data_IF_817859794492
#
_entry.id   IF_817859794492
#
_cell.length_a   1.000
_cell.length_b   1.000
_cell.length_c   1.000
_cell.angle_alpha   90.00
_cell.angle_beta   90.00
_cell.angle_gamma   90.00
#
_symmetry.space_group_name_H-M   'P 1'
#
loop_
_entity.id
_entity.type
_entity.pdbx_description
1 polymer ?
#
# COMPACT_ATOMS: atom_id res chain seq x y z
N UNK A 1 -10.82 -7.00 31.94
CA UNK A 1 -10.55 -7.54 32.93
C UNK A 1 -9.13 -7.03 32.82
N UNK A 2 -8.33 -6.58 33.86
CA UNK A 2 -6.80 -5.78 33.78
C UNK A 2 -6.06 -7.34 33.64
N UNK A 3 -4.95 -7.25 32.96
CA UNK A 3 -3.88 -8.37 33.11
C UNK A 3 -3.03 -7.84 33.49
N UNK A 4 -2.98 -7.18 34.61
CA UNK A 4 -2.05 -6.91 35.63
C UNK A 4 -2.00 -7.93 36.73
N UNK A 5 -1.06 -8.32 37.25
CA UNK A 5 -0.74 -9.12 38.52
C UNK A 5 -1.24 -8.91 39.73
N UNK A 6 -2.92 -9.00 40.22
CA UNK A 6 -3.08 -8.21 41.10
C UNK A 6 -1.79 -8.18 42.39
N UNK A 7 -1.25 -7.38 43.10
CA UNK A 7 0.11 -7.34 43.87
C UNK A 7 -0.83 -7.51 45.22
N UNK A 8 -0.20 -8.14 46.22
CA UNK A 8 -0.59 -7.71 47.65
C UNK A 8 -0.55 -6.35 48.34
N UNK A 9 -1.68 -6.11 48.92
CA UNK A 9 -1.78 -5.05 49.51
C UNK A 9 -0.70 -4.80 50.76
N UNK A 10 -0.30 -5.60 51.32
CA UNK A 10 0.88 -5.72 52.12
C UNK A 10 2.23 -5.47 51.33
N UNK A 11 2.53 -5.28 50.29
CA UNK A 11 4.16 -4.91 49.69
C UNK A 11 4.10 -3.42 49.22
N UNK A 12 2.25 -3.17 48.59
CA UNK A 12 2.50 -1.68 48.39
C UNK A 12 2.68 -0.71 49.88
N UNK A 13 1.85 -1.49 50.98
CA UNK A 13 2.14 -0.53 52.47
C UNK A 13 3.47 -0.49 52.84
N UNK A 14 4.19 -1.37 52.57
CA UNK A 14 5.13 -1.50 52.82
C UNK A 14 6.81 -0.83 52.24
N UNK A 15 6.52 -0.48 50.59
CA UNK A 15 7.00 0.11 49.89
C UNK A 15 6.72 1.49 49.21
N UNK A 16 6.47 2.35 49.53
CA UNK A 16 5.69 3.61 49.19
C UNK A 16 6.08 3.59 47.85
N UNK A 17 7.51 4.35 47.13
CA UNK A 17 8.50 4.09 46.38
C UNK A 17 7.85 3.07 45.16
N UNK A 18 7.54 2.08 45.52
CA UNK A 18 6.71 0.99 44.54
C UNK A 18 5.24 0.92 44.54
N UNK A 19 4.75 2.01 45.14
CA UNK A 19 2.99 1.85 44.94
C UNK A 19 3.15 3.02 44.06
N UNK A 20 3.66 4.06 44.05
CA UNK A 20 4.10 5.23 43.44
C UNK A 20 4.60 4.89 41.78
N UNK A 21 5.19 4.07 42.11
CA UNK A 21 6.06 3.27 40.64
C UNK A 21 4.88 2.71 39.68
N UNK A 22 4.06 1.34 40.32
CA UNK A 22 2.78 0.74 39.93
C UNK A 22 1.40 1.74 39.35
N UNK A 23 1.21 2.64 40.27
CA UNK A 23 0.20 3.22 39.90
C UNK A 23 0.61 4.58 38.91
N UNK A 24 1.75 5.07 38.85
CA UNK A 24 2.14 5.79 37.33
C UNK A 24 2.19 4.61 36.43
N UNK A 25 2.71 3.40 36.50
CA UNK A 25 2.67 2.32 35.16
C UNK A 25 1.23 2.37 34.65
N UNK A 26 0.48 1.79 35.70
CA UNK A 26 -1.10 1.32 35.37
C UNK A 26 -1.71 2.37 35.04
N UNK A 27 -1.90 3.82 35.31
CA UNK A 27 -2.42 4.88 35.15
C UNK A 27 -2.33 5.76 33.66
N UNK A 28 -0.97 6.07 33.98
CA UNK A 28 0.05 6.98 33.24
C UNK A 28 0.36 6.26 31.95
N UNK A 29 1.16 5.27 31.75
CA UNK A 29 1.78 4.84 30.89
C UNK A 29 0.97 3.59 30.23
N UNK A 30 0.65 2.77 30.46
CA UNK A 30 0.21 1.86 29.98
C UNK A 30 -1.48 1.42 29.99
N UNK A 31 -1.98 1.00 28.98
CA UNK A 31 -3.53 0.64 28.59
C UNK A 31 -3.48 -0.99 29.17
N UNK A 32 -5.16 -1.11 29.68
CA UNK A 32 -5.36 -2.23 29.80
C UNK A 32 -4.82 -3.57 29.45
N UNK A 33 -4.31 -3.31 28.46
CA UNK A 33 -3.97 -4.70 27.46
C UNK A 33 -2.35 -4.28 27.38
N UNK A 34 -1.40 -3.70 28.33
CA UNK A 34 -0.36 -3.25 28.18
C UNK A 34 0.47 -2.69 27.43
N UNK A 35 -0.16 -2.04 26.29
CA UNK A 35 0.59 -1.56 25.43
C UNK A 35 0.78 -0.09 25.99
N UNK A 36 1.81 0.83 25.86
CA UNK A 36 2.13 1.91 25.92
C UNK A 36 1.50 2.98 25.66
N UNK A 37 0.67 4.04 26.17
CA UNK A 37 -0.21 4.89 25.77
C UNK A 37 0.37 6.43 25.18
N UNK A 38 1.85 6.46 25.67
CA UNK A 38 2.43 7.67 24.64
C UNK A 38 3.48 6.91 23.84
N UNK A 39 3.33 6.34 23.19
CA UNK A 39 4.07 6.02 21.78
C UNK A 39 4.15 6.73 20.73
N UNK A 40 5.21 7.44 20.58
CA UNK A 40 4.96 8.44 18.90
C UNK A 40 4.33 7.52 17.77
N UNK A 41 4.25 5.78 18.15
CA UNK A 41 3.36 4.72 17.32
C UNK A 41 2.46 4.88 17.33
N UNK A 42 1.48 5.36 18.74
CA UNK A 42 0.32 5.28 19.13
C UNK A 42 -0.76 5.46 18.24
N UNK A 43 -0.76 6.94 17.61
CA UNK A 43 -1.60 7.58 16.71
C UNK A 43 -1.87 6.49 15.64
N UNK A 44 -0.48 6.23 14.78
CA UNK A 44 -0.61 5.19 13.89
C UNK A 44 -1.40 3.93 14.45
N UNK A 45 -0.92 3.35 15.40
CA UNK A 45 -1.41 1.94 15.18
C UNK A 45 -2.95 2.14 16.10
N UNK A 46 -3.14 3.21 16.36
CA UNK A 46 -5.15 3.82 16.49
C UNK A 46 -5.52 3.94 14.75
N UNK A 47 -4.95 4.82 13.92
CA UNK A 47 -5.37 4.96 12.98
C UNK A 47 -5.08 3.86 11.66
N UNK A 48 -4.46 2.54 12.01
CA UNK A 48 -3.95 1.36 11.38
C UNK A 48 -5.54 -0.01 11.87
N UNK A 49 -5.97 0.68 13.08
CA UNK A 49 -7.00 -0.18 13.92
C UNK A 49 -8.41 0.24 13.29
N UNK A 50 -8.35 1.45 13.27
CA UNK A 50 -9.93 1.79 12.24
C UNK A 50 -9.74 1.69 11.06
N UNK A 51 -8.78 1.99 10.36
CA UNK A 51 -8.56 1.28 8.65
C UNK A 51 -9.12 -0.39 9.23
N UNK A 52 -8.58 -1.16 10.22
CA UNK A 52 -9.08 -2.80 9.59
C UNK A 52 -10.67 -2.55 10.15
N UNK A 53 -10.80 -2.22 11.26
CA UNK A 53 -12.49 -2.34 11.10
C UNK A 53 -13.22 -1.92 10.49
N UNK A 54 -13.00 -0.04 9.94
CA UNK A 54 -13.85 0.02 8.77
C UNK A 54 -14.21 -1.17 7.79
N UNK A 55 -12.56 -1.88 7.09
CA UNK A 55 -12.44 -2.89 6.29
C UNK A 55 -13.52 -4.15 6.93
N UNK A 56 -13.22 -4.54 7.99
CA UNK A 56 -13.59 -5.52 8.22
C UNK A 56 -15.56 -5.32 8.30
N UNK A 57 -15.82 -4.46 8.23
CA UNK A 57 -16.99 -3.83 8.40
C UNK A 57 -17.95 -3.69 7.28
N UNK A 58 -16.71 -3.45 6.05
CA UNK A 58 -16.98 -3.30 4.71
C UNK A 58 -17.10 -4.96 4.19
N UNK A 59 -16.48 -5.92 4.62
CA UNK A 59 -16.33 -7.38 4.44
C UNK A 59 -17.36 -7.91 4.69
N UNK A 60 -17.84 -7.70 6.08
CA UNK A 60 -18.87 -8.54 6.65
C UNK A 60 -19.91 -7.70 6.03
N UNK A 61 -20.48 -6.71 5.72
CA UNK A 61 -21.14 -6.24 4.72
C UNK A 61 -21.71 -7.08 3.30
N UNK A 62 -20.20 -6.92 2.81
CA UNK A 62 -20.30 -7.56 1.72
C UNK A 62 -20.89 -9.28 1.92
N UNK A 63 -19.96 -9.86 2.33
CA UNK A 63 -20.72 -11.25 2.91
C UNK A 63 -22.13 -11.63 3.26
N UNK A 64 -22.64 -10.55 3.70
CA UNK A 64 -24.35 -10.44 4.55
C UNK A 64 -24.96 -10.18 3.18
N UNK A 65 -24.60 -9.33 2.07
CA UNK A 65 -25.06 -8.96 0.90
C UNK A 65 -24.97 -10.09 -0.50
N UNK A 66 -23.98 -11.13 -0.30
CA UNK A 66 -23.70 -12.29 -0.68
C UNK A 66 -24.68 -13.24 -0.31
N UNK A 67 -24.06 -13.54 1.14
CA UNK A 67 -25.34 -14.40 1.40
C UNK A 67 -26.69 -14.00 1.69
N UNK A 68 -27.34 -13.26 1.11
CA UNK A 68 -28.65 -12.36 0.83
C UNK A 68 -28.71 -13.26 -0.22
N UNK A 69 -27.94 -12.80 -1.25
CA UNK A 69 -28.62 -12.84 -2.79
C UNK A 69 -28.37 -14.31 -2.85
N UNK A 70 -27.30 -15.00 -2.34
CA UNK A 70 -27.26 -16.70 -2.57
C UNK A 70 -28.52 -17.44 -2.22
N UNK A 71 -29.19 -16.69 -1.14
CA UNK A 71 -30.60 -17.06 -0.36
C UNK A 71 -31.70 -16.57 -0.97
N UNK A 72 -31.64 -15.45 -1.79
CA UNK A 72 -32.90 -15.21 -2.75
C UNK A 72 -33.21 -15.53 -3.98
N UNK A 73 -31.59 -16.35 -4.63
CA UNK A 73 -32.01 -16.33 -5.78
C UNK A 73 -32.29 -18.25 -6.13
N UNK A 74 -33.15 -18.88 -6.53
CA UNK A 74 -34.00 -19.52 -6.24
C UNK A 74 -33.06 -20.59 -7.41
N UNK A 75 -31.97 -20.51 -7.21
CA UNK A 75 -31.12 -22.24 -7.99
C UNK A 75 -32.21 -23.19 -8.01
N UNK A 76 -32.21 -23.84 -8.85
CA UNK A 76 -32.77 -25.46 -9.14
C UNK A 76 -31.64 -25.99 -9.29
N UNK A 77 -31.65 -26.45 -7.79
CA UNK A 77 -30.66 -28.23 -7.50
C UNK A 77 -30.66 -28.01 -6.32
N UNK A 78 -30.60 -29.06 -5.54
CA UNK A 78 -30.34 -29.43 -4.08
C UNK A 78 -29.16 -29.86 -3.93
N UNK A 79 -27.98 -29.15 -3.32
CA UNK A 79 -26.75 -30.21 -2.95
C UNK A 79 -27.40 -30.93 -1.42
N UNK A 80 -27.10 -32.27 -1.14
CA UNK A 80 -27.30 -32.96 -0.37
C UNK A 80 -25.94 -32.10 0.70
N UNK A 81 -26.22 -32.04 2.05
CA UNK A 81 -25.28 -31.83 2.81
C UNK A 81 -26.26 -31.94 4.26
N UNK A 82 -25.72 -33.34 4.59
CA UNK A 82 -25.67 -33.32 5.67
C UNK A 82 -25.52 -32.99 7.03
N UNK A 83 -26.13 -32.28 7.99
CA UNK A 83 -24.99 -31.95 9.24
C UNK A 83 -26.10 -33.13 10.19
N UNK A 84 -25.18 -33.86 10.64
CA UNK A 84 -26.12 -34.36 12.13
C UNK A 84 -25.43 -33.55 12.99
N UNK A 85 -27.01 -33.52 13.74
CA UNK A 85 -26.66 -33.22 15.58
C UNK A 85 -27.25 -34.10 16.26
N UNK A 86 -26.83 -35.56 16.09
CA UNK A 86 -27.49 -36.67 17.58
C UNK A 86 -27.53 -35.90 18.81
N UNK A 87 -28.63 -35.95 19.39
CA UNK A 87 -28.50 -35.93 21.35
C UNK A 87 -29.90 -36.17 21.53
N UNK A 88 -30.09 -37.42 21.73
CA UNK A 88 -31.20 -38.00 22.62
C UNK A 88 -32.30 -37.80 23.18
N UNK A 89 -33.17 -38.53 23.66
CA UNK A 89 -34.70 -38.49 23.81
C UNK A 89 -35.31 -38.36 25.33
N UNK A 90 -36.35 -38.14 24.90
CA UNK A 90 -36.98 -39.40 26.09
C UNK A 90 -38.71 -39.87 25.87
N UNK A 91 -38.73 -40.86 26.15
CA UNK A 91 -40.09 -42.31 25.91
C UNK A 91 -41.51 -41.88 26.26
N UNK A 92 -42.31 -42.50 25.00
CA UNK A 92 -43.82 -42.75 25.47
C UNK A 92 -44.63 -41.53 25.00
N UNK A 93 -45.81 -41.89 23.96
CA UNK A 93 -46.85 -42.37 24.15
C UNK A 93 -46.86 -42.97 22.96
N UNK A 94 -47.34 -44.34 23.06
CA UNK A 94 -48.16 -44.99 21.83
C UNK A 94 -49.59 -44.42 21.42
N UNK A 95 -48.91 -44.22 20.29
CA UNK A 95 -50.21 -43.97 18.98
C UNK A 95 -49.97 -44.93 17.87
N UNK A 96 -51.26 -45.36 18.06
CA UNK A 96 -51.65 -46.41 17.03
C UNK A 96 -51.80 -45.56 15.45
N UNK A 97 -50.74 -45.35 14.60
CA UNK A 97 -50.60 -45.52 13.53
C UNK A 97 -50.50 -45.81 12.52
N UNK A 98 -51.52 -46.55 12.04
CA UNK A 98 -51.81 -47.17 10.77
C UNK A 98 -50.97 -46.75 9.90
N UNK A 99 -50.26 -47.51 9.20
CA UNK A 99 -49.21 -47.40 7.95
C UNK A 99 -50.54 -47.05 6.85
N UNK A 100 -50.27 -45.73 6.59
CA UNK A 100 -51.37 -45.21 5.01
C UNK A 100 -49.62 -45.38 4.61
N UNK A 101 -49.05 -45.95 4.32
CA UNK A 101 -48.38 -46.01 2.69
C UNK A 101 -48.38 -45.10 1.84
N UNK A 102 -48.39 -43.84 1.43
CA UNK A 102 -49.28 -43.13 0.32
C UNK A 102 -48.61 -44.27 -0.43
N UNK A 103 -48.99 -45.18 -1.24
CA UNK A 103 -49.06 -46.25 -2.46
C UNK A 103 -49.25 -44.74 -2.99
N UNK A 104 -47.86 -44.36 -4.30
CA UNK A 104 -47.97 -43.62 -5.01
C UNK A 104 -48.78 -44.59 -6.07
N UNK A 105 -49.80 -44.55 -6.91
CA UNK A 105 -50.54 -45.36 -7.82
C UNK A 105 -49.57 -45.27 -8.70
N UNK A 106 -48.84 -46.19 -9.26
CA UNK A 106 -47.95 -46.64 -10.64
C UNK A 106 -48.83 -45.97 -11.32
N UNK A 107 -48.48 -44.52 -12.12
CA UNK A 107 -48.95 -43.95 -13.13
C UNK A 107 -49.00 -44.96 -14.51
N UNK A 108 -50.08 -45.02 -14.97
CA UNK A 108 -50.20 -46.03 -16.54
C UNK A 108 -48.50 -45.32 -17.03
N UNK A 109 -47.72 -45.79 -17.66
CA UNK A 109 -46.56 -45.72 -18.59
C UNK A 109 -47.42 -44.37 -20.00
N UNK A 110 -48.38 -44.68 -20.33
CA UNK A 110 -49.11 -43.25 -21.23
C UNK A 110 -49.10 -42.25 -20.27
N UNK A 111 -49.27 -42.18 -19.43
CA UNK A 111 -49.80 -40.64 -18.74
C UNK A 111 -48.32 -40.06 -18.48
N UNK A 112 -46.86 -40.55 -18.37
CA UNK A 112 -46.15 -40.18 -18.18
C UNK A 112 -45.43 -39.63 -19.38
N UNK A 113 -45.63 -40.40 -20.63
CA UNK A 113 -45.26 -39.34 -22.00
C UNK A 113 -46.41 -38.45 -22.09
N UNK A 114 -47.55 -38.75 -22.28
CA UNK A 114 -48.17 -37.00 -22.01
C UNK A 114 -47.54 -36.20 -21.03
N UNK A 115 -47.58 -36.74 -19.90
CA UNK A 115 -46.86 -35.06 -18.96
C UNK A 115 -45.47 -34.68 -19.70
N UNK A 116 -44.96 -35.67 -20.31
CA UNK A 116 -43.66 -34.58 -20.66
C UNK A 116 -44.15 -34.24 -22.29
N UNK A 117 -44.85 -34.44 -22.70
CA UNK A 117 -45.55 -33.78 -24.14
C UNK A 117 -46.46 -32.51 -23.97
N UNK A 118 -47.43 -32.86 -22.97
CA UNK A 118 -48.13 -31.20 -22.98
C UNK A 118 -47.85 -30.22 -22.55
N UNK A 119 -46.95 -29.84 -21.45
CA UNK A 119 -45.92 -28.67 -21.59
C UNK A 119 -45.53 -27.85 -22.11
N UNK A 120 -44.62 -28.30 -23.07
CA UNK A 120 -44.15 -27.62 -24.22
C UNK A 120 -45.18 -27.14 -25.07
N UNK A 121 -46.65 -28.03 -25.52
CA UNK A 121 -47.71 -27.60 -26.19
C UNK A 121 -48.66 -26.40 -25.05
N UNK A 122 -48.56 -26.58 -24.38
CA UNK A 122 -49.12 -25.77 -23.21
C UNK A 122 -48.88 -24.12 -22.95
N UNK A 123 -47.52 -23.66 -23.45
CA UNK A 123 -46.93 -22.75 -22.97
C UNK A 123 -47.05 -21.46 -23.84
N UNK A 124 -47.62 -20.19 -23.83
CA UNK A 124 -48.61 -19.25 -24.23
C UNK A 124 -47.31 -18.55 -25.11
N UNK A 125 -46.30 -18.60 -24.43
CA UNK A 125 -44.94 -18.11 -25.28
C UNK A 125 -44.15 -18.58 -26.72
N UNK A 126 -45.07 -19.88 -26.52
CA UNK A 126 -44.11 -20.91 -27.95
C UNK A 126 -45.08 -21.06 -29.19
N UNK A 127 -44.37 -20.77 -30.47
CA UNK A 127 -45.36 -20.64 -31.55
C UNK A 127 -46.34 -21.48 -32.23
N UNK A 128 -47.27 -21.03 -32.44
CA UNK A 128 -48.85 -21.99 -32.61
C UNK A 128 -48.09 -23.01 -33.76
N UNK A 129 -48.09 -24.22 -33.87
CA UNK A 129 -47.61 -24.85 -34.70
C UNK A 129 -48.70 -25.12 -36.05
N UNK A 130 -47.93 -25.61 -36.85
CA UNK A 130 -48.60 -26.00 -38.10
C UNK A 130 -49.74 -27.00 -38.26
N UNK A 131 -51.36 -26.66 -38.97
CA UNK A 131 -52.07 -27.18 -38.51
C UNK A 131 -51.84 -29.11 -39.18
N UNK A 132 -51.25 -28.88 -39.75
CA UNK A 132 -51.04 -30.08 -40.39
C UNK A 132 -50.45 -30.74 -39.40
N UNK A 133 -49.31 -30.23 -38.68
CA UNK A 133 -48.84 -31.13 -37.35
C UNK A 133 -49.68 -31.62 -36.08
N UNK A 134 -50.54 -30.59 -36.02
CA UNK A 134 -51.15 -30.81 -35.37
C UNK A 134 -52.15 -32.38 -35.22
N UNK A 135 -52.70 -32.11 -36.72
CA UNK A 135 -53.86 -33.23 -37.03
C UNK A 135 -53.20 -34.40 -37.05
N UNK A 136 -51.44 -34.71 -37.22
CA UNK A 136 -50.82 -35.83 -37.17
C UNK A 136 -50.61 -36.65 -35.66
N UNK A 137 -50.24 -35.12 -35.16
CA UNK A 137 -49.83 -35.18 -33.37
C UNK A 137 -50.99 -36.02 -32.71
N UNK A 138 -52.78 -35.20 -32.78
CA UNK A 138 -54.06 -36.11 -32.17
C UNK A 138 -54.19 -37.69 -32.97
N UNK A 139 -53.15 -37.82 -33.81
CA UNK A 139 -53.44 -39.00 -34.85
C UNK A 139 -52.39 -40.35 -33.98
N UNK A 140 -52.16 -39.88 -33.48
CA UNK A 140 -50.95 -40.90 -32.72
C UNK A 140 -50.99 -40.62 -31.19
N UNK A 141 -50.95 -41.95 -30.43
CA UNK A 141 -50.60 -42.12 -29.02
C UNK A 141 -49.29 -41.22 -28.74
N UNK A 142 -49.58 -40.50 -27.13
CA UNK A 142 -50.52 -40.88 -25.99
C UNK A 142 -51.25 -39.39 -26.97
N UNK A 143 -51.58 -38.87 -27.31
CA UNK A 143 -52.93 -37.91 -27.70
C UNK A 143 -53.98 -38.24 -28.08
N UNK A 144 -53.95 -39.39 -28.91
CA UNK A 144 -55.48 -39.91 -29.40
C UNK A 144 -55.76 -40.74 -28.67
N UNK A 145 -55.21 -40.99 -27.63
CA UNK A 145 -56.06 -41.90 -26.07
C UNK A 145 -55.93 -40.30 -24.90
N UNK A 146 -56.09 -39.30 -25.20
CA UNK A 146 -56.28 -38.45 -24.12
C UNK A 146 -57.76 -38.37 -23.65
N UNK A 147 -59.14 -38.70 -24.29
CA UNK A 147 -59.94 -38.99 -24.12
C UNK A 147 -60.16 -40.12 -22.96
N UNK A 148 -59.84 -41.16 -23.08
CA UNK A 148 -60.08 -42.64 -22.58
C UNK A 148 -58.42 -42.26 -21.20
N UNK A 149 -57.63 -41.06 -21.10
CA UNK A 149 -56.85 -41.17 -20.00
C UNK A 149 -57.33 -39.66 -19.30
N UNK A 150 -58.45 -38.89 -19.59
CA UNK A 150 -58.41 -37.69 -19.08
C UNK A 150 -59.20 -38.29 -17.60
N UNK A 151 -60.13 -39.05 -17.38
CA UNK A 151 -60.82 -39.43 -16.04
C UNK A 151 -59.64 -40.19 -15.12
N UNK A 152 -58.57 -40.22 -16.04
CA UNK A 152 -57.35 -40.82 -14.77
C UNK A 152 -56.71 -39.21 -14.15
N UNK A 153 -56.40 -38.61 -15.23
CA UNK A 153 -55.67 -37.49 -15.09
C UNK A 153 -56.39 -36.55 -14.87
N UNK A 154 -57.30 -36.28 -14.22
CA UNK A 154 -58.31 -35.25 -13.71
C UNK A 154 -57.99 -34.96 -12.39
N UNK A 155 -58.37 -36.56 -11.50
CA UNK A 155 -58.46 -36.22 -10.29
C UNK A 155 -56.68 -35.69 -9.78
N UNK A 156 -56.24 -36.09 -10.73
CA UNK A 156 -54.41 -35.65 -10.33
C UNK A 156 -54.10 -34.35 -10.57
N UNK A 157 -54.37 -33.60 -12.18
CA UNK A 157 -54.70 -32.35 -12.06
C UNK A 157 -55.31 -31.52 -11.32
N UNK A 158 -56.52 -31.63 -10.91
CA UNK A 158 -57.46 -31.19 -9.60
C UNK A 158 -56.45 -31.08 -8.75
N UNK A 159 -56.16 -32.27 -7.90
CA UNK A 159 -55.40 -32.63 -6.79
C UNK A 159 -54.09 -31.29 -6.69
N UNK A 160 -53.47 -31.20 -7.70
CA UNK A 160 -52.15 -30.56 -8.09
C UNK A 160 -52.76 -28.80 -8.30
N UNK A 161 -53.57 -28.38 -8.75
CA UNK A 161 -54.43 -27.55 -9.09
C UNK A 161 -54.90 -26.75 -7.77
N UNK A 162 -55.44 -28.02 -6.55
CA UNK A 162 -55.56 -27.60 -5.55
C UNK A 162 -54.66 -27.16 -4.17
N UNK A 163 -53.43 -27.97 -4.43
CA UNK A 163 -52.11 -28.16 -3.22
C UNK A 163 -51.72 -26.93 -3.83
N UNK A 164 -51.42 -26.65 -5.30
CA UNK A 164 -51.06 -25.12 -5.82
C UNK A 164 -51.68 -23.34 -5.27
N UNK A 165 -53.10 -23.96 -5.71
CA UNK A 165 -53.38 -22.94 -4.90
C UNK A 165 -53.88 -22.81 -3.57
N UNK A 166 -53.36 -23.78 -2.51
CA UNK A 166 -53.49 -23.73 -1.22
C UNK A 166 -52.08 -22.80 -0.73
N UNK A 167 -50.86 -23.35 -1.88
CA UNK A 167 -49.71 -22.77 -1.72
C UNK A 167 -49.96 -21.37 -1.99
N UNK A 168 -50.37 -21.09 -2.49
CA UNK A 168 -50.32 -19.39 -3.07
C UNK A 168 -51.19 -18.89 -1.94
N UNK A 169 -52.26 -19.44 -1.39
CA UNK A 169 -53.01 -18.74 -0.69
C UNK A 169 -52.38 -18.61 0.24
N UNK A 170 -51.61 -19.73 0.90
CA UNK A 170 -50.93 -19.56 2.23
C UNK A 170 -49.54 -18.22 2.17
N UNK A 171 -49.16 -18.36 1.10
CA UNK A 171 -48.04 -16.89 0.88
C UNK A 171 -48.61 -15.51 0.80
N UNK A 172 -50.28 -15.59 0.26
CA UNK A 172 -50.70 -14.28 0.44
C UNK A 172 -51.35 -14.21 1.82
N UNK A 173 -51.51 -15.02 2.41
CA UNK A 173 -52.21 -14.66 3.98
C UNK A 173 -51.51 -16.04 4.90
N UNK A 174 -49.99 -15.63 4.93
CA UNK A 174 -49.67 -16.25 6.24
C UNK A 174 -49.89 -16.30 7.30
N UNK A 175 -50.46 -15.39 7.88
CA UNK A 175 -51.35 -15.53 9.20
C UNK A 175 -52.63 -16.46 9.44
N UNK A 176 -53.11 -16.70 8.11
CA UNK A 176 -54.34 -17.48 8.51
C UNK A 176 -54.51 -18.92 8.39
N UNK A 177 -55.39 -19.61 9.44
CA UNK A 177 -55.36 -20.63 9.60
C UNK A 177 -55.55 -21.61 8.49
N UNK A 178 -55.00 -22.86 8.60
CA UNK A 178 -54.97 -23.61 7.36
C UNK A 178 -55.99 -24.23 6.88
N UNK A 179 -56.87 -24.44 7.76
CA UNK A 179 -58.39 -24.97 7.56
C UNK A 179 -59.57 -23.97 6.82
N UNK A 180 -58.63 -22.48 6.51
CA UNK A 180 -59.53 -21.46 6.04
C UNK A 180 -58.55 -21.12 4.82
N UNK A 181 -57.74 -21.47 4.30
CA UNK A 181 -57.02 -21.13 3.21
C UNK A 181 -58.00 -21.20 2.44
N UNK A 182 -58.54 -22.18 2.17
CA UNK A 182 -59.48 -22.73 0.74
C UNK A 182 -60.58 -21.47 0.73
N UNK A 183 -61.15 -20.81 1.38
CA UNK A 183 -61.90 -19.94 1.32
C UNK A 183 -61.30 -18.46 0.53
N UNK A 184 -60.23 -18.43 0.67
CA UNK A 184 -59.24 -17.52 -0.19
C UNK A 184 -58.70 -17.49 -1.77
N UNK A 185 -58.79 -19.11 -2.36
CA UNK A 185 -58.32 -19.50 -3.10
C UNK A 185 -59.00 -18.74 -4.56
N UNK A 186 -60.59 -17.83 -4.03
CA UNK A 186 -61.22 -17.18 -5.41
C UNK A 186 -60.65 -16.09 -5.46
N UNK A 187 -60.46 -15.22 -3.99
CA UNK A 187 -59.51 -13.95 -4.14
C UNK A 187 -58.39 -14.15 -4.76
N UNK A 188 -57.60 -14.76 -4.85
CA UNK A 188 -56.13 -14.97 -5.30
C UNK A 188 -55.97 -14.07 -6.72
N UNK A 189 -57.04 -14.15 -7.52
CA UNK A 189 -56.42 -13.45 -9.00
C UNK A 189 -56.60 -11.98 -8.90
N UNK A 190 -57.60 -11.60 -7.88
CA UNK A 190 -57.88 -9.85 -7.72
C UNK A 190 -56.68 -9.24 -6.83
N UNK A 191 -56.36 -10.37 -5.77
CA UNK A 191 -55.29 -10.12 -5.09
C UNK A 191 -53.88 -10.11 -5.87
N UNK A 192 -53.61 -10.93 -6.51
CA UNK A 192 -52.67 -11.13 -7.34
C UNK A 192 -52.26 -9.85 -8.79
N UNK A 193 -53.44 -9.90 -8.97
CA UNK A 193 -53.71 -8.42 -10.18
C UNK A 193 -53.42 -7.22 -9.00
N UNK A 194 -54.00 -7.14 -7.63
CA UNK A 194 -53.27 -5.57 -7.17
C UNK A 194 -52.01 -5.49 -6.58
N UNK A 195 -51.10 -6.75 -6.24
CA UNK A 195 -49.76 -6.79 -6.14
C UNK A 195 -48.59 -6.63 -7.57
N UNK A 196 -49.23 -7.06 -8.85
CA UNK A 196 -48.37 -6.55 -10.04
C UNK A 196 -49.16 -4.91 -10.34
N UNK A 197 -49.75 -4.30 -10.08
CA UNK A 197 -50.18 -2.94 -10.33
C UNK A 197 -49.42 -2.21 -9.23
N UNK A 198 -49.19 -2.64 -7.77
CA UNK A 198 -48.54 -2.18 -6.90
C UNK A 198 -47.07 -2.09 -7.19
N UNK A 199 -46.39 -3.20 -7.36
CA UNK A 199 -45.46 -3.42 -7.78
C UNK A 199 -45.16 -2.65 -8.96
N UNK A 200 -45.68 -2.73 -10.30
CA UNK A 200 -45.50 -1.69 -11.38
C UNK A 200 -45.31 -0.08 -10.83
N UNK A 201 -46.30 0.17 -9.91
CA UNK A 201 -46.62 1.46 -9.31
C UNK A 201 -45.28 1.80 -8.68
N UNK A 202 -45.02 0.88 -7.88
CA UNK A 202 -43.47 1.01 -6.78
C UNK A 202 -42.49 1.36 -7.73
N UNK A 203 -42.15 0.70 -8.87
CA UNK A 203 -41.02 0.43 -10.16
C UNK A 203 -41.08 1.89 -10.75
N UNK A 204 -42.18 2.19 -11.07
CA UNK A 204 -42.31 3.46 -11.55
C UNK A 204 -42.10 4.58 -10.78
N UNK A 205 -42.45 4.62 -9.42
CA UNK A 205 -42.05 5.74 -8.40
C UNK A 205 -40.87 5.77 -8.31
N UNK A 206 -40.19 4.48 -7.75
CA UNK A 206 -38.38 4.32 -7.64
C UNK A 206 -37.52 4.74 -8.62
N UNK A 207 -38.21 4.50 -9.94
CA UNK A 207 -37.38 5.11 -11.16
C UNK A 207 -37.19 6.76 -10.97
N UNK A 208 -38.79 7.08 -11.09
CA UNK A 208 -39.14 8.72 -10.87
C UNK A 208 -38.00 9.27 -9.56
N UNK A 209 -38.16 8.64 -8.50
CA UNK A 209 -37.10 9.42 -7.78
C UNK A 209 -36.13 9.37 -7.54
N UNK A 210 -35.13 7.99 -8.42
CA UNK A 210 -33.82 8.08 -8.91
C UNK A 210 -33.69 9.27 -9.89
N UNK A 211 -34.49 9.33 -10.67
CA UNK A 211 -34.35 10.58 -11.73
C UNK A 211 -33.90 12.00 -11.15
N UNK A 212 -35.36 12.32 -10.40
CA UNK A 212 -35.42 13.26 -9.36
C UNK A 212 -33.83 13.55 -8.42
N UNK A 213 -33.34 12.72 -7.91
CA UNK A 213 -32.80 12.71 -7.43
C UNK A 213 -31.41 13.02 -8.01
N UNK A 214 -31.00 12.30 -9.16
CA UNK A 214 -29.78 11.91 -10.17
C UNK A 214 -29.45 13.74 -10.40
N UNK A 215 -30.98 14.73 -11.24
CA UNK A 215 -30.78 16.05 -11.66
C UNK A 215 -31.10 16.83 -10.14
N UNK A 216 -30.99 16.88 -8.89
CA UNK A 216 -30.63 17.54 -8.15
C UNK A 216 -29.30 17.45 -7.89
N UNK A 217 -28.48 16.45 -7.88
CA UNK A 217 -27.06 16.18 -7.83
C UNK A 217 -26.42 16.95 -8.59
N UNK A 218 -27.02 16.80 -10.08
CA UNK A 218 -26.34 17.21 -11.02
C UNK A 218 -26.31 18.72 -11.20
N UNK A 219 -27.77 19.50 -10.41
CA UNK A 219 -27.59 21.20 -10.24
C UNK A 219 -27.01 22.00 -8.87
N UNK A 220 -26.54 20.70 -7.84
CA UNK A 220 -25.72 21.26 -6.91
C UNK A 220 -24.14 20.95 -7.50
N UNK A 221 -23.76 20.02 -8.23
CA UNK A 221 -22.85 20.23 -8.68
C UNK A 221 -22.05 21.48 -9.59
N UNK A 222 -23.49 21.57 -10.32
CA UNK A 222 -23.01 23.01 -11.56
C UNK A 222 -23.41 23.85 -10.42
N UNK A 223 -23.91 24.11 -9.53
CA UNK A 223 -23.71 24.95 -8.36
C UNK A 223 -22.63 24.93 -7.78
N UNK A 224 -21.99 24.36 -7.68
CA UNK A 224 -20.45 23.98 -6.69
C UNK A 224 -19.25 24.49 -7.75
N UNK A 225 -19.46 24.37 -9.09
CA UNK A 225 -18.07 24.51 -10.25
C UNK A 225 -18.26 26.14 -10.21
N UNK A 226 -19.71 26.57 -10.71
CA UNK A 226 -19.77 27.79 -10.39
C UNK A 226 -19.40 28.83 -9.60
N UNK A 227 -19.45 28.18 -8.41
CA UNK A 227 -19.30 28.91 -7.04
C UNK A 227 -17.42 29.50 -6.54
N UNK A 228 -16.89 27.88 -7.24
CA UNK A 228 -15.49 27.51 -7.13
C UNK A 228 -14.97 28.43 -8.88
N UNK A 229 -15.29 28.31 -9.91
CA UNK A 229 -15.12 29.18 -10.96
C UNK A 229 -15.14 31.26 -10.26
N UNK A 230 -15.77 30.98 -9.56
CA UNK A 230 -15.97 32.96 -9.02
C UNK A 230 -15.03 33.07 -8.18
N UNK A 231 -14.64 31.94 -7.22
CA UNK A 231 -13.51 32.20 -5.71
C UNK A 231 -12.40 32.54 -6.77
N UNK A 232 -12.29 31.43 -7.86
CA UNK A 232 -10.63 31.33 -8.12
C UNK A 232 -10.47 32.76 -9.27
N UNK A 233 -11.54 33.72 -10.43
CA UNK A 233 -11.54 34.42 -10.57
C UNK A 233 -11.50 35.57 -9.64
N UNK A 234 -12.04 35.83 -8.79
CA UNK A 234 -11.99 36.69 -7.41
C UNK A 234 -10.37 36.45 -7.01
N UNK A 235 -9.66 35.14 -6.70
CA UNK A 235 -8.31 35.42 -6.64
C UNK A 235 -7.41 35.89 -7.24
N UNK A 236 -8.05 35.28 -8.56
CA UNK A 236 -7.07 35.65 -10.09
C UNK A 236 -7.10 37.38 -10.14
N UNK A 237 -8.26 37.68 -9.84
CA UNK A 237 -8.29 39.32 -9.73
C UNK A 237 -7.30 40.06 -8.62
N UNK A 238 -7.62 39.30 -7.55
CA UNK A 238 -6.76 39.93 -5.93
C UNK A 238 -5.28 40.15 -6.52
N UNK A 239 -4.63 38.65 -6.77
CA UNK A 239 -3.40 38.43 -6.64
C UNK A 239 -3.05 38.36 -7.62
N UNK A 240 -3.86 37.70 -9.17
CA UNK A 240 -2.73 37.65 -10.32
C UNK A 240 -1.94 38.81 -10.60
N UNK A 241 -2.45 40.28 -10.41
CA UNK A 241 -1.51 41.32 -10.69
C UNK A 241 -0.54 41.10 -9.86
N UNK A 242 -0.45 41.29 -8.55
CA UNK A 242 0.28 41.24 -7.74
C UNK A 242 1.22 40.40 -7.92
N UNK A 243 1.36 39.14 -8.28
CA UNK A 243 2.04 37.84 -8.61
C UNK A 243 2.62 38.23 -10.01
N UNK A 244 2.20 38.66 -10.92
CA UNK A 244 2.53 39.28 -12.33
C UNK A 244 3.71 40.40 -11.90
N UNK A 245 3.14 41.57 -11.54
CA UNK A 245 4.10 42.76 -10.58
C UNK A 245 5.09 41.84 -10.17
N UNK A 246 5.28 41.12 -9.16
CA UNK A 246 6.55 40.60 -8.59
C UNK A 246 7.66 39.64 -9.48
N UNK A 247 6.62 38.64 -10.31
CA UNK A 247 7.25 38.02 -11.47
C UNK A 247 8.64 38.90 -12.33
N UNK A 248 7.63 40.40 -13.03
CA UNK A 248 8.18 41.55 -13.29
C UNK A 248 9.65 42.11 -13.00
N UNK A 249 9.06 41.90 -11.29
CA UNK A 249 10.56 43.09 -10.51
C UNK A 249 11.61 41.94 -10.37
N UNK A 250 11.37 41.02 -10.26
CA UNK A 250 12.61 39.31 -10.08
C UNK A 250 13.19 39.70 -11.19
N UNK A 251 12.49 39.56 -12.95
CA UNK A 251 12.87 39.64 -13.94
C UNK A 251 13.82 40.94 -14.09
N UNK A 252 13.73 42.24 -13.82
CA UNK A 252 13.91 43.45 -13.41
C UNK A 252 15.19 43.46 -13.22
N UNK A 253 15.30 43.04 -11.70
CA UNK A 253 16.62 42.67 -10.46
C UNK A 253 17.65 42.00 -11.07
N UNK A 254 16.96 40.76 -11.75
CA UNK A 254 18.14 39.51 -12.46
C UNK A 254 18.80 40.79 -13.40
N UNK A 255 18.21 41.01 -14.20
CA UNK A 255 18.54 41.82 -15.45
C UNK A 255 20.03 42.84 -15.22
N UNK A 256 19.49 43.82 -14.24
CA UNK A 256 20.70 44.54 -13.20
C UNK A 256 21.33 43.81 -12.52
N UNK A 257 21.43 42.92 -11.89
CA UNK A 257 22.41 41.95 -11.73
C UNK A 257 23.46 41.53 -12.71
N UNK A 258 23.00 41.02 -13.68
CA UNK A 258 23.63 40.60 -14.24
C UNK A 258 24.33 41.67 -15.28
N UNK A 259 23.64 42.86 -15.85
CA UNK A 259 24.51 44.05 -16.26
C UNK A 259 25.64 44.27 -14.91
N UNK A 260 25.27 44.31 -13.72
CA UNK A 260 26.27 44.87 -13.28
C UNK A 260 27.94 43.76 -12.53
N UNK A 261 27.54 42.48 -13.05
CA UNK A 261 28.24 41.56 -13.38
C UNK A 261 29.40 41.80 -14.55
N UNK A 262 28.36 42.23 -15.56
CA UNK A 262 29.19 42.32 -17.03
C UNK A 262 29.84 43.31 -17.05
N UNK A 263 29.76 44.77 -16.13
CA UNK A 263 30.15 45.94 -15.84
C UNK A 263 31.24 45.48 -14.97
N UNK A 264 31.30 44.73 -13.84
CA UNK A 264 32.39 44.63 -12.88
C UNK A 264 33.64 44.00 -13.45
N UNK A 265 33.08 43.09 -14.57
CA UNK A 265 34.53 42.21 -15.40
C UNK A 265 34.85 43.04 -16.42
N UNK A 266 34.55 44.43 -17.10
CA UNK A 266 34.81 45.03 -17.70
C UNK A 266 35.49 45.97 -17.31
N UNK A 267 35.27 46.68 -15.61
CA UNK A 267 35.84 47.01 -14.68
C UNK A 267 37.22 46.37 -14.56
N UNK A 268 36.99 45.08 -14.10
CA UNK A 268 38.17 44.81 -13.53
C UNK A 268 39.23 44.11 -15.12
N UNK A 269 38.74 43.73 -16.06
CA UNK A 269 39.57 43.55 -17.50
C UNK A 269 40.18 45.18 -17.15
N UNK A 270 39.72 45.98 -17.54
CA UNK A 270 40.04 47.52 -17.76
C UNK A 270 41.17 48.09 -16.95
N UNK A 271 41.20 47.70 -15.65
CA UNK A 271 41.75 47.65 -14.48
C UNK A 271 43.16 47.06 -14.63
N UNK A 272 43.01 45.37 -14.74
CA UNK A 272 44.07 45.27 -15.22
C UNK A 272 44.95 45.47 -16.42
N UNK A 273 44.28 46.04 -17.66
CA UNK A 273 44.95 46.49 -18.71
C UNK A 273 46.21 47.81 -18.16
N UNK A 274 45.26 48.68 -17.14
CA UNK A 274 45.97 49.26 -16.36
C UNK A 274 47.59 49.27 -16.02
N UNK A 275 47.23 48.19 -15.15
CA UNK A 275 47.72 47.61 -14.06
C UNK A 275 49.76 46.63 -14.94
N UNK A 276 49.06 46.03 -16.03
CA UNK A 276 49.48 45.31 -16.48
C UNK A 276 50.25 45.41 -18.03
N UNK A 277 50.31 46.61 -17.96
CA UNK A 277 51.30 47.33 -19.14
C UNK A 277 51.93 45.77 -20.00
N UNK A 278 52.31 46.09 -21.73
CA UNK A 278 52.88 44.99 -22.18
C UNK A 278 54.33 44.59 -21.17
N UNK A 279 55.04 45.98 -21.18
CA UNK A 279 55.68 46.76 -20.62
C UNK A 279 56.35 46.01 -19.29
N UNK A 280 55.44 46.06 -18.42
CA UNK A 280 55.41 44.90 -17.26
C UNK A 280 55.58 43.72 -16.90
N UNK A 281 54.13 43.10 -17.80
CA UNK A 281 54.59 41.73 -18.14
C UNK A 281 55.56 41.40 -18.50
N UNK A 282 56.37 41.77 -19.70
CA UNK A 282 57.84 41.56 -20.25
C UNK A 282 59.26 41.25 -19.04
N UNK A 283 58.86 42.89 -18.18
CA UNK A 283 59.65 42.73 -16.68
C UNK A 283 59.32 42.00 -16.11
N UNK A 284 58.31 41.42 -15.65
CA UNK A 284 57.95 40.36 -14.69
C UNK A 284 58.41 39.24 -15.01
N UNK A 285 58.11 38.51 -16.55
CA UNK A 285 58.58 37.08 -17.58
C UNK A 285 60.11 37.25 -16.92
N UNK A 286 60.74 38.48 -17.20
CA UNK A 286 62.36 38.47 -16.92
C UNK A 286 63.20 38.30 -15.63
N UNK A 287 61.88 38.82 -14.99
CA UNK A 287 62.48 38.72 -13.06
C UNK A 287 62.12 37.15 -13.10
N UNK A 288 60.91 36.53 -13.86
CA UNK A 288 60.86 35.26 -12.75
C UNK A 288 62.13 33.90 -13.76
N UNK A 289 62.50 34.71 -14.53
CA UNK A 289 63.72 34.13 -15.47
C UNK A 289 64.84 34.12 -14.49
N UNK A 290 65.16 35.71 -14.18
CA UNK A 290 66.06 35.31 -13.36
C UNK A 290 65.97 34.82 -11.74
N UNK A 291 64.84 34.84 -11.58
CA UNK A 291 64.72 34.02 -10.19
C UNK A 291 65.27 32.67 -10.31
N UNK A 292 64.57 31.75 -11.20
CA UNK A 292 65.21 30.49 -11.74
C UNK A 292 66.38 30.18 -11.80
N UNK A 293 66.84 31.29 -12.31
CA UNK A 293 68.36 30.79 -12.92
C UNK A 293 69.18 31.52 -11.49
N UNK A 294 68.47 32.16 -10.54
CA UNK A 294 69.41 32.61 -9.38
C UNK A 294 68.88 31.36 -8.26
N UNK A 295 68.17 30.86 -8.19
CA UNK A 295 68.42 29.79 -7.64
C UNK A 295 68.49 28.07 -7.96
N UNK A 296 68.75 28.34 -9.30
CA UNK A 296 69.61 27.11 -9.72
C UNK A 296 71.12 27.40 -9.65
N UNK A 297 71.37 28.48 -9.79
CA UNK A 297 72.73 28.82 -9.29
C UNK A 297 73.18 29.17 -7.75
N UNK A 298 72.30 29.16 -7.30
CA UNK A 298 72.11 28.94 -5.51
C UNK A 298 72.40 27.00 -4.96
N UNK A 299 71.40 26.29 -6.10
CA UNK A 299 71.44 25.02 -5.47
C UNK A 299 72.58 24.45 -6.16
N UNK A 300 72.89 25.37 -7.17
CA UNK A 300 74.36 24.47 -7.47
C UNK A 300 76.00 24.77 -6.44
N UNK A 301 75.36 25.92 -6.33
CA UNK A 301 76.59 26.52 -5.05
C UNK A 301 76.28 25.87 -4.06
N UNK A 302 75.45 25.52 -3.24
CA UNK A 302 74.91 24.78 -2.60
C UNK A 302 75.77 23.29 -2.76
N UNK A 303 75.16 22.35 -3.96
CA UNK A 303 75.75 20.83 -4.06
C UNK A 303 77.76 21.50 -4.25
N UNK A 304 78.21 22.29 -5.16
CA UNK A 304 79.34 22.82 -5.04
C UNK A 304 80.14 22.63 -3.61
N UNK A 305 79.62 23.34 -2.60
CA UNK A 305 80.32 23.45 -1.36
C UNK A 305 80.01 22.53 -0.49
N UNK A 306 78.57 21.19 -0.58
CA UNK A 306 78.37 20.06 -0.60
C UNK A 306 79.59 18.95 -0.64
N UNK A 307 80.07 19.34 -1.92
CA UNK A 307 81.26 18.38 -2.58
C UNK A 307 82.39 18.97 -2.21
N UNK A 308 82.38 19.78 -1.66
CA UNK A 308 83.50 20.46 -1.17
C UNK A 308 84.27 20.09 0.69
N UNK A 309 83.20 20.17 0.55
CA UNK A 309 82.65 19.71 2.32
C UNK A 309 83.01 18.15 2.57
N UNK A 310 82.42 17.54 1.38
CA UNK A 310 82.83 16.03 1.39
C UNK A 310 84.46 15.70 1.34
N UNK A 311 84.76 16.46 0.18
CA UNK A 311 86.13 16.08 0.12
C UNK A 311 87.42 16.36 1.39
N UNK A 312 86.94 17.57 2.29
CA UNK A 312 87.40 17.47 3.37
C UNK A 312 86.73 16.79 4.71
N UNK A 313 86.14 15.84 4.45
CA UNK A 313 85.32 14.96 4.81
C UNK A 313 84.19 14.65 6.55
N UNK A 314 84.00 16.16 5.78
CA UNK A 314 82.73 16.74 6.33
C UNK A 314 81.51 16.34 5.77
N UNK A 315 81.08 14.99 5.52
CA UNK A 315 80.02 14.68 4.83
C UNK A 315 79.28 13.32 5.35
N UNK A 316 78.26 13.12 5.60
CA UNK A 316 77.78 11.67 5.88
C UNK A 316 78.73 10.63 5.33
N UNK A 317 79.23 10.27 4.21
CA UNK A 317 80.34 9.16 4.10
C UNK A 317 81.64 9.57 4.27
N UNK A 318 82.02 11.18 4.48
CA UNK A 318 83.34 11.55 4.76
C UNK A 318 84.07 10.84 5.65
N UNK A 319 83.87 9.98 6.72
CA UNK A 319 84.55 9.34 8.15
C UNK A 319 85.59 8.57 7.41
N UNK A 320 85.71 8.11 6.43
CA UNK A 320 86.97 7.16 5.67
C UNK A 320 88.31 7.75 5.38
N UNK A 321 87.77 9.05 4.56
CA UNK A 321 89.11 9.35 3.92
C UNK A 321 89.76 10.23 5.08
N UNK A 322 89.16 10.93 6.31
CA UNK A 322 89.16 11.82 7.65
C UNK A 322 90.41 10.63 8.18
N UNK A 323 89.53 9.22 8.58
CA UNK A 323 90.49 8.46 9.19
C UNK A 323 92.11 7.98 8.45
N UNK A 324 91.73 7.93 7.34
CA UNK A 324 93.11 7.51 6.53
C UNK A 324 94.00 8.87 6.70
N UNK A 325 93.69 10.05 6.43
CA UNK A 325 94.56 11.09 6.69
C UNK A 325 95.37 11.50 8.32
N UNK A 326 94.01 11.15 9.05
CA UNK A 326 94.38 11.25 10.15
C UNK A 326 95.60 10.20 10.86
N UNK A 327 95.66 9.09 10.28
CA UNK A 327 96.23 7.61 10.22
C UNK A 327 97.73 8.18 10.01
N UNK A 328 97.62 8.97 8.56
CA UNK A 328 99.06 9.23 8.27
C UNK A 328 99.73 9.88 8.93
N UNK A 329 98.83 11.13 9.27
CA UNK A 329 99.64 12.01 10.02
C UNK A 329 99.90 11.42 11.69
N UNK A 330 99.37 10.51 12.20
CA UNK A 330 99.51 9.69 13.54
C UNK A 330 101.00 9.17 13.16
N UNK A 331 101.31 8.61 12.14
CA UNK A 331 102.33 7.59 11.92
C UNK A 331 103.88 8.08 11.19
N UNK A 332 103.62 9.50 10.73
CA UNK A 332 104.28 10.57 10.62
C UNK A 332 104.77 11.67 12.01
N UNK A 333 103.78 11.84 12.94
CA UNK A 333 104.44 12.39 14.07
C UNK A 333 105.40 11.23 15.09
N UNK A 334 104.69 9.88 15.33
CA UNK A 334 105.56 8.92 15.63
C UNK A 334 107.26 8.60 14.74
N UNK A 335 106.86 8.54 13.66
CA UNK A 335 108.42 8.41 13.22
C UNK A 335 109.41 9.78 13.84
N UNK A 336 108.70 10.60 13.44
CA UNK A 336 109.64 12.26 13.47
C UNK A 336 109.70 12.02 15.30
N UNK A 337 109.07 11.71 16.43
CA UNK A 337 109.06 11.53 17.54
C UNK A 337 110.55 10.51 17.74
N UNK A 338 110.50 9.19 17.07
CA UNK A 338 111.39 7.84 16.90
C UNK A 338 112.79 8.75 16.80
N UNK A 339 112.72 9.82 15.64
CA UNK A 339 113.95 10.32 15.43
C UNK A 339 114.63 11.75 15.92
N UNK A 340 113.34 12.12 17.06
CA UNK A 340 114.04 12.97 17.72
C UNK A 340 114.28 12.50 18.85
N UNK A 341 114.37 10.62 19.61
CA UNK A 341 114.67 9.75 20.33
C UNK A 341 115.99 9.58 20.14
N UNK A 342 116.06 9.17 18.82
CA UNK A 342 117.24 8.43 18.49
C UNK A 342 118.32 9.97 18.34
N UNK A 343 117.80 11.25 18.01
CA UNK A 343 118.81 12.23 17.85
C UNK A 343 119.31 12.44 19.35
N UNK A 344 118.29 12.19 20.24
CA UNK A 344 118.32 12.63 21.65
C UNK A 344 119.96 11.64 22.26
N UNK A 345 119.40 10.32 22.16
CA UNK A 345 120.64 9.13 22.29
C UNK A 345 121.86 9.13 21.43
N UNK A 346 121.66 9.97 20.65
CA UNK A 346 123.08 9.90 19.81
C UNK A 346 123.98 11.19 20.66
N UNK A 347 123.23 12.33 21.34
CA UNK A 347 123.62 13.57 22.35
C UNK A 347 124.14 12.87 23.49
N UNK A 348 123.16 11.96 24.15
CA UNK A 348 123.65 11.19 25.09
C UNK A 348 124.84 10.75 24.86
N UNK A 349 125.38 9.79 23.71
CA UNK A 349 126.38 9.39 23.91
C UNK A 349 127.92 10.04 23.71
N UNK A 350 127.55 10.88 22.80
CA UNK A 350 128.58 12.14 22.69
C UNK A 350 128.93 12.60 24.13
N UNK A 351 127.82 12.64 25.00
CA UNK A 351 128.52 13.31 26.58
C UNK A 351 129.34 12.12 28.03
N UNK A 352 129.10 11.41 26.79
CA UNK A 352 130.10 9.85 28.34
C UNK A 352 131.64 9.74 27.39
N UNK A 353 131.69 10.19 26.53
CA UNK A 353 133.37 9.72 26.32
C UNK A 353 133.66 11.33 26.04
#
# INVERSE_FOLDING_TARGET
>A
MAMFPPVEDSVLQNNPDFVNLYNKLTNVVLNSDCSTQNGPRAKERASVRQELDRRRLISAKQHLLTCAISSATPSSTPPATRASSRLQPPKGHQAGGSNSQQQQPSLPEPLLDLLIVLPPLLDANNPPLPQDTLQLLFAHPPLSELETLLPALAPIIASNLRTWALGLARIAHPSTNASFLHRHIASLPTTLSGWRSDLAAAETELSSHRLRSLAALTSLLQAATNALSLLIRALEVKHGKVARSLELRAAEASLHARRYDADAVIAAASVRRAFYTPEAITALRNYGAHLRDAKMRSEERVRGLAAELGEYGVGVDGGENKEKKMREMSRVYREMTRQMDDTRRDLDRLNQG
#
